data_IF_792922478137
#
_entry.id   IF_792922478137
#
_cell.length_a   1.000
_cell.length_b   1.000
_cell.length_c   1.000
_cell.angle_alpha   90.00
_cell.angle_beta   90.00
_cell.angle_gamma   90.00
#
_symmetry.space_group_name_H-M   'P 1'
#
loop_
_entity.id
_entity.type
_entity.pdbx_description
1 polymer ?
#
# COMPACT_ATOMS: atom_id res chain seq x y z
N UNK A 1 1.30 26.25 25.95
CA UNK A 1 1.59 24.90 24.66
C UNK A 1 1.67 23.61 25.40
N UNK A 2 2.43 23.21 26.03
CA UNK A 2 2.40 22.08 26.70
C UNK A 2 0.61 21.25 27.48
N UNK A 3 0.14 22.22 28.10
CA UNK A 3 -1.21 21.66 28.30
C UNK A 3 -2.13 21.29 27.18
N UNK A 4 -1.80 22.38 25.65
CA UNK A 4 -2.50 21.72 24.69
C UNK A 4 -1.99 20.88 24.20
N UNK A 5 -1.22 20.18 23.96
CA UNK A 5 -0.36 19.30 23.49
C UNK A 5 -0.82 18.03 24.56
N UNK A 6 -1.47 18.01 25.67
CA UNK A 6 -1.18 17.31 26.44
C UNK A 6 -3.16 16.79 26.39
N UNK A 7 -3.09 17.38 26.04
CA UNK A 7 -5.18 17.65 25.77
C UNK A 7 -5.22 17.08 24.17
N UNK A 8 -4.54 16.63 23.49
CA UNK A 8 -4.41 16.18 21.96
C UNK A 8 -4.40 14.75 22.27
N UNK A 9 -3.14 14.44 23.57
CA UNK A 9 -3.26 12.91 23.82
C UNK A 9 -4.50 12.14 24.04
N UNK A 10 -4.99 12.65 25.31
CA UNK A 10 -6.03 12.33 25.76
C UNK A 10 -7.33 11.89 24.89
N UNK A 11 -6.90 12.50 23.46
CA UNK A 11 -7.84 12.03 22.61
C UNK A 11 -8.06 11.04 21.89
N UNK A 12 -6.92 10.29 21.82
CA UNK A 12 -6.25 8.78 21.25
C UNK A 12 -6.98 7.99 21.62
N UNK A 13 -8.27 6.97 21.56
CA UNK A 13 -8.22 5.93 22.19
C UNK A 13 -7.13 5.18 22.71
N UNK A 14 -6.95 4.53 23.86
CA UNK A 14 -5.95 4.17 24.27
C UNK A 14 -6.17 2.52 24.31
N UNK A 15 -5.41 1.71 23.85
CA UNK A 15 -5.34 0.11 23.80
C UNK A 15 -6.24 -0.28 22.33
N UNK A 16 -6.63 0.31 21.85
CA UNK A 16 -6.71 0.12 20.27
C UNK A 16 -6.20 0.68 19.21
N UNK A 17 -5.88 -0.02 18.00
CA UNK A 17 -5.27 -0.13 16.87
C UNK A 17 -5.34 1.62 16.19
N UNK A 18 -4.30 2.56 16.46
CA UNK A 18 -4.51 4.04 15.99
C UNK A 18 -4.23 3.79 14.38
N UNK A 19 -4.39 4.89 13.48
CA UNK A 19 -3.98 5.38 12.50
C UNK A 19 -2.49 5.02 12.42
N UNK A 20 -1.39 4.90 13.39
CA UNK A 20 0.28 5.32 13.30
C UNK A 20 0.58 4.45 13.64
N UNK A 21 -0.65 2.92 13.77
CA UNK A 21 0.04 1.80 14.31
C UNK A 21 0.59 1.24 13.18
N UNK A 22 0.99 1.41 12.51
CA UNK A 22 1.69 0.81 11.09
C UNK A 22 3.13 0.71 11.12
N UNK A 23 3.53 -0.64 11.19
CA UNK A 23 4.81 -1.10 10.70
C UNK A 23 5.44 -0.82 9.66
N UNK A 24 6.57 -0.29 9.20
CA UNK A 24 7.16 0.00 7.83
C UNK A 24 6.82 -1.16 6.96
N UNK A 25 7.18 -1.48 5.82
CA UNK A 25 7.13 -2.21 4.98
C UNK A 25 7.93 -3.09 4.72
N UNK A 26 8.38 -4.09 5.50
CA UNK A 26 9.49 -4.93 5.14
C UNK A 26 9.46 -5.83 4.02
N UNK A 27 10.71 -5.42 2.95
CA UNK A 27 10.91 -5.84 1.81
C UNK A 27 11.94 -6.76 1.46
N UNK A 28 12.30 -7.42 3.01
CA UNK A 28 13.07 -8.77 3.32
C UNK A 28 12.04 -9.85 2.99
N UNK A 29 10.73 -9.42 3.86
CA UNK A 29 9.45 -10.23 3.50
C UNK A 29 9.26 -10.70 2.41
N UNK A 30 9.21 -11.81 1.56
CA UNK A 30 8.77 -12.12 0.37
C UNK A 30 6.98 -11.99 0.11
N UNK A 31 6.20 -11.98 1.15
CA UNK A 31 4.58 -11.56 0.92
C UNK A 31 5.09 -9.59 0.92
N UNK A 32 5.56 -9.05 0.98
CA UNK A 32 5.20 -7.71 0.95
C UNK A 32 5.92 -6.90 0.06
N UNK A 33 6.97 -7.91 -0.58
CA UNK A 33 8.03 -7.85 -1.61
C UNK A 33 7.00 -7.82 -2.78
N UNK A 34 6.16 -9.09 -2.85
CA UNK A 34 5.07 -9.34 -3.76
C UNK A 34 3.90 -8.91 -3.76
N UNK A 35 3.18 -8.31 -2.82
CA UNK A 35 1.87 -7.19 -2.51
C UNK A 35 2.05 -5.92 -3.41
N UNK A 36 2.79 -5.29 -2.48
CA UNK A 36 3.05 -4.24 -2.73
C UNK A 36 4.04 -3.74 -3.71
N UNK A 37 4.90 -4.34 -4.46
CA UNK A 37 5.79 -4.11 -5.60
C UNK A 37 5.63 -4.93 -6.37
N UNK A 38 5.96 -6.41 -6.78
CA UNK A 38 5.57 -7.23 -7.69
C UNK A 38 4.38 -7.43 -8.12
N UNK A 39 3.34 -7.08 -7.93
CA UNK A 39 1.88 -7.53 -8.32
C UNK A 39 1.85 -6.24 -9.31
N UNK A 40 1.60 -4.83 -8.20
CA UNK A 40 1.42 -3.89 -9.76
C UNK A 40 1.99 -3.59 -10.85
N UNK A 41 3.47 -4.08 -10.60
CA UNK A 41 4.14 -4.08 -11.97
C UNK A 41 3.70 -5.20 -12.74
N UNK A 42 3.05 -6.49 -12.23
CA UNK A 42 2.28 -7.12 -13.17
C UNK A 42 1.26 -6.69 -13.82
N UNK A 43 0.22 -6.48 -13.09
CA UNK A 43 -0.83 -5.52 -13.45
C UNK A 43 -0.67 -4.29 -14.53
N UNK A 44 0.48 -3.64 -14.62
CA UNK A 44 0.66 -2.58 -15.37
C UNK A 44 1.29 -3.29 -16.79
N UNK A 45 2.30 -4.28 -16.52
CA UNK A 45 2.67 -5.27 -17.83
C UNK A 45 1.56 -5.70 -18.81
N UNK A 46 0.89 -6.67 -17.68
CA UNK A 46 -0.56 -7.53 -18.47
C UNK A 46 -1.40 -6.35 -19.20
N UNK A 47 -1.83 -5.23 -18.40
CA UNK A 47 -2.19 -4.42 -18.43
C UNK A 47 -1.84 -3.72 -20.68
N UNK A 48 -0.57 -3.50 -20.54
CA UNK A 48 0.13 -3.28 -21.87
C UNK A 48 -0.15 -4.40 -23.04
N UNK A 49 -0.06 -5.74 -22.95
CA UNK A 49 -0.19 -6.81 -23.30
C UNK A 49 -1.40 -7.23 -24.09
N UNK A 50 -2.29 -6.87 -22.83
CA UNK A 50 -3.68 -7.17 -23.12
C UNK A 50 -3.99 -6.14 -24.17
N UNK A 51 -3.94 -4.67 -24.17
CA UNK A 51 -3.84 -3.77 -24.99
C UNK A 51 -3.11 -4.17 -26.11
N UNK A 52 -1.92 -4.42 -26.19
CA UNK A 52 -1.66 -4.68 -27.77
C UNK A 52 -2.34 -5.93 -28.34
N UNK A 53 -2.70 -6.54 -27.83
CA UNK A 53 -3.06 -8.07 -28.71
C UNK A 53 -4.65 -7.59 -28.99
N UNK A 54 -5.64 -6.42 -28.72
CA UNK A 54 -6.52 -6.19 -29.01
C UNK A 54 -6.42 -5.26 -30.38
N UNK A 55 -5.31 -4.40 -30.94
CA UNK A 55 -4.71 -3.89 -31.62
C UNK A 55 -4.52 -4.99 -32.91
N UNK A 56 -4.10 -6.11 -32.82
CA UNK A 56 -3.49 -6.96 -34.07
C UNK A 56 -5.13 -7.42 -34.35
N UNK A 57 -5.20 -7.07 -35.98
CA UNK A 57 -5.61 -7.59 -36.70
C UNK A 57 -5.93 -9.40 -36.35
N UNK A 58 -7.36 -9.71 -36.73
CA UNK A 58 -7.23 -11.03 -36.56
C UNK A 58 -7.48 -11.25 -38.22
N UNK A 59 -6.51 -11.71 -38.90
CA UNK A 59 -6.83 -12.35 -40.39
C UNK A 59 -7.49 -13.55 -40.09
#
# INVERSE_FOLDING_TARGET
>A
MLIILYSLLIQLPQGTRNPDDNSPMDFSNPFDLIVYIILPILLIIFYILWRRSKRRPKD
#
